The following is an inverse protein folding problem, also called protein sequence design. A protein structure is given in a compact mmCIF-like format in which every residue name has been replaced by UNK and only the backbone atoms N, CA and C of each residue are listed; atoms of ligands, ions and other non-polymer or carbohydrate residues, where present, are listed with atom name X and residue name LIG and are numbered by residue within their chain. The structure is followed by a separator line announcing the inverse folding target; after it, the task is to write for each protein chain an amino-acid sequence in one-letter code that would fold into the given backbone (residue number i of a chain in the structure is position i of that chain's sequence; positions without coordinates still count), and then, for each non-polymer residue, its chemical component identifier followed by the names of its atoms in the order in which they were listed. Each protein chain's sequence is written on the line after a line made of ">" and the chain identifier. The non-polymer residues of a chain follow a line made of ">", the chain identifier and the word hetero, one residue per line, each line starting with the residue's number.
data_IF_290943063887
#
_entry.id   IF_290943063887
#
_cell.length_a   1.000
_cell.length_b   1.000
_cell.length_c   1.000
_cell.angle_alpha   90.00
_cell.angle_beta   90.00
_cell.angle_gamma   90.00
#
_symmetry.space_group_name_H-M   'P 1'
#
loop_
_entity.id
_entity.type
_entity.pdbx_description
1 polymer ?
#
# COMPACT_ATOMS: atom_id res chain seq x y z
N UNK A 1 -15.06 24.09 0.09
CA UNK A 1 -14.76 22.98 -0.98
C UNK A 1 -13.44 23.39 -0.89
N UNK A 2 -12.41 22.32 -0.21
CA UNK A 2 -10.69 22.36 -0.23
C UNK A 2 -10.36 21.62 -1.43
N UNK A 3 -9.73 22.49 -2.45
CA UNK A 3 -8.77 21.73 -3.87
C UNK A 3 -7.77 21.15 -2.74
N UNK A 4 -8.07 19.40 -2.85
CA UNK A 4 -7.13 18.30 -2.52
C UNK A 4 -6.09 18.49 -3.67
N UNK A 5 -5.02 18.99 -3.94
CA UNK A 5 -3.81 18.44 -4.26
C UNK A 5 -3.24 17.45 -3.38
N UNK A 6 -3.98 16.23 -3.87
CA UNK A 6 -3.07 15.26 -3.66
C UNK A 6 -1.32 14.90 -4.06
N UNK A 7 -0.51 14.24 -2.86
CA UNK A 7 0.63 14.73 -3.24
C UNK A 7 0.49 13.31 -4.20
N UNK A 8 0.94 13.88 -5.65
CA UNK A 8 1.04 12.77 -6.86
C UNK A 8 1.59 11.73 -6.69
N UNK A 9 1.01 10.40 -6.58
CA UNK A 9 2.03 9.45 -6.40
C UNK A 9 1.93 8.95 -8.22
N UNK A 10 2.99 8.61 -8.63
CA UNK A 10 2.69 7.75 -9.98
C UNK A 10 2.65 6.66 -9.70
N UNK A 11 1.88 6.25 -10.76
CA UNK A 11 1.49 4.61 -10.63
C UNK A 11 2.58 3.89 -11.78
N UNK A 12 2.45 2.75 -11.02
CA UNK A 12 3.27 1.55 -11.93
C UNK A 12 2.30 0.35 -12.42
N UNK A 13 2.83 -0.57 -13.28
CA UNK A 13 2.29 -1.51 -13.15
C UNK A 13 3.08 -3.18 -12.96
N UNK A 14 2.37 -3.23 -11.23
CA UNK A 14 3.25 -4.19 -10.93
C UNK A 14 3.73 -5.65 -11.35
N UNK A 15 2.39 -6.16 -12.43
CA UNK A 15 3.28 -7.46 -13.30
C UNK A 15 4.55 -7.35 -14.38
N UNK A 16 5.22 -6.27 -13.93
CA UNK A 16 6.52 -5.81 -15.30
C UNK A 16 7.63 -5.92 -13.93
N UNK A 17 7.35 -5.72 -12.50
CA UNK A 17 8.06 -5.41 -11.41
C UNK A 17 8.82 -6.50 -11.08
N UNK A 18 10.27 -6.95 -10.99
CA UNK A 18 11.07 -7.70 -10.78
C UNK A 18 10.86 -9.56 -10.96
N UNK A 19 10.64 -9.24 -12.67
CA UNK A 19 10.58 -10.39 -13.36
C UNK A 19 11.83 -11.37 -13.49
N UNK A 20 12.71 -10.64 -13.01
CA UNK A 20 13.86 -11.59 -12.80
C UNK A 20 14.98 -10.55 -12.16
N UNK A 21 16.14 -11.16 -11.79
CA UNK A 21 17.11 -10.62 -10.76
C UNK A 21 16.80 -10.89 -9.55
N UNK A 22 17.40 -10.05 -8.51
CA UNK A 22 17.61 -10.62 -6.91
C UNK A 22 15.92 -10.49 -6.21
N UNK A 23 15.27 -9.94 -6.77
CA UNK A 23 13.78 -9.35 -5.81
C UNK A 23 12.80 -10.71 -6.62
N UNK A 24 13.01 -11.36 -7.87
CA UNK A 24 11.95 -12.12 -8.35
C UNK A 24 10.90 -12.88 -7.64
N UNK A 25 11.16 -13.21 -6.15
CA UNK A 25 10.84 -14.16 -5.37
C UNK A 25 10.53 -13.45 -4.10
N UNK A 26 10.69 -11.88 -4.39
CA UNK A 26 10.39 -11.38 -3.04
C UNK A 26 9.22 -10.71 -3.25
N UNK A 27 8.58 -10.12 -2.04
CA UNK A 27 6.92 -9.39 -1.88
C UNK A 27 7.15 -7.82 -2.35
N UNK A 28 8.54 -7.25 -1.87
CA UNK A 28 8.70 -5.88 -2.35
C UNK A 28 10.00 -6.04 -2.64
N UNK A 29 9.75 -5.28 -3.68
CA UNK A 29 11.44 -4.73 -3.87
C UNK A 29 11.93 -3.28 -3.54
N UNK A 30 13.08 -2.83 -3.07
CA UNK A 30 13.83 -1.64 -2.95
C UNK A 30 14.15 -0.67 -4.14
N UNK A 31 13.15 0.00 -3.76
CA UNK A 31 13.75 0.72 -5.10
C UNK A 31 14.68 1.93 -4.81
N UNK A 32 14.83 2.42 -3.48
CA UNK A 32 15.60 3.33 -2.99
C UNK A 32 15.57 3.59 -1.76
N UNK A 33 16.36 4.51 -0.95
CA UNK A 33 16.13 4.82 0.25
C UNK A 33 15.43 6.28 0.29
N UNK A 34 14.51 6.16 1.40
CA UNK A 34 13.83 7.63 1.52
C UNK A 34 14.43 8.60 1.88
N UNK A 35 13.96 9.61 1.18
CA UNK A 35 14.47 11.21 1.89
C UNK A 35 13.42 11.79 2.80
N UNK A 36 13.44 13.08 3.30
CA UNK A 36 12.77 13.11 3.91
C UNK A 36 11.44 13.83 3.16
N UNK A 37 11.21 14.45 1.98
CA UNK A 37 10.03 14.55 1.23
C UNK A 37 9.05 13.27 1.32
N UNK A 38 9.58 11.99 1.24
CA UNK A 38 8.78 10.37 0.42
C UNK A 38 7.99 10.38 1.74
N UNK A 39 8.45 11.05 3.19
CA UNK A 39 7.65 10.70 4.61
C UNK A 39 7.45 12.18 5.53
N UNK A 40 7.20 13.16 4.96
CA UNK A 40 7.10 14.58 5.54
C UNK A 40 6.53 14.60 7.19
N UNK A 41 5.94 13.37 7.52
CA UNK A 41 5.36 12.95 8.79
C UNK A 41 6.04 12.16 9.53
N UNK A 42 7.50 12.21 8.99
CA UNK A 42 8.38 10.94 10.23
C UNK A 42 9.32 11.63 10.30
N UNK A 43 9.81 11.41 11.71
CA UNK A 43 11.25 12.13 12.37
C UNK A 43 12.30 11.82 12.38
N UNK A 44 12.41 10.47 12.07
CA UNK A 44 13.47 9.32 11.39
C UNK A 44 13.52 8.77 10.32
N UNK A 45 14.32 9.43 9.55
CA UNK A 45 13.99 8.74 7.71
C UNK A 45 15.68 8.26 7.40
N UNK A 46 16.43 7.55 8.37
CA UNK A 46 17.76 7.42 8.01
C UNK A 46 17.24 5.69 8.02
N UNK A 47 15.98 5.39 8.42
CA UNK A 47 16.04 3.52 7.97
C UNK A 47 14.75 3.21 7.24
N UNK A 48 13.99 4.58 6.23
CA UNK A 48 13.12 4.55 5.60
C UNK A 48 13.65 4.19 4.14
N UNK A 49 12.79 3.06 3.76
CA UNK A 49 13.21 2.64 2.16
C UNK A 49 11.47 3.15 1.21
N UNK A 50 11.82 3.39 -0.11
CA UNK A 50 10.76 3.59 -1.01
C UNK A 50 10.75 1.99 -1.36
N UNK A 51 9.35 1.51 -1.39
CA UNK A 51 9.23 0.10 -2.06
C UNK A 51 8.10 0.02 -2.55
N UNK A 52 7.99 -1.01 -4.19
CA UNK A 52 6.89 -1.48 -4.26
C UNK A 52 6.81 -2.87 -4.02
N UNK A 53 5.62 -3.21 -4.56
CA UNK A 53 5.32 -4.74 -5.19
C UNK A 53 5.83 -5.03 -6.25
N UNK A 54 6.12 -6.26 -5.71
CA UNK A 54 6.94 -7.04 -7.55
C UNK A 54 5.49 -7.92 -8.00
N UNK A 55 5.83 -8.63 -9.47
CA UNK A 55 4.88 -9.48 -9.70
C UNK A 55 4.62 -10.19 -8.75
N UNK A 56 5.68 -11.11 -8.19
CA UNK A 56 5.03 -12.05 -6.86
C UNK A 56 4.31 -11.59 -6.01
N UNK A 57 4.88 -10.48 -5.67
CA UNK A 57 4.35 -10.01 -4.35
C UNK A 57 2.81 -9.51 -4.30
N UNK A 58 2.36 -8.84 -5.57
CA UNK A 58 1.51 -8.49 -6.38
C UNK A 58 0.28 -9.83 -6.21
N UNK A 59 0.93 -10.81 -6.64
CA UNK A 59 0.56 -11.89 -6.95
C UNK A 59 0.05 -12.24 -5.67
N UNK A 60 0.72 -12.71 -4.57
CA UNK A 60 0.08 -13.15 -3.41
C UNK A 60 -0.05 -12.22 -2.57
N UNK A 61 -0.55 -10.92 -2.92
CA UNK A 61 -1.57 -10.28 -2.18
C UNK A 61 -2.83 -10.55 -2.77
N UNK A 62 -2.95 -10.35 -3.80
CA UNK A 62 -4.31 -11.26 -4.71
C UNK A 62 -4.91 -12.50 -3.75
N UNK A 63 -4.27 -13.48 -3.74
CA UNK A 63 -4.27 -14.86 -3.21
C UNK A 63 -5.09 -14.82 -1.78
N UNK A 64 -4.28 -13.54 -0.73
CA UNK A 64 -4.20 -13.32 0.45
C UNK A 64 -6.45 -12.11 0.71
N UNK A 65 -6.47 -11.80 -0.62
CA UNK A 65 -7.58 -10.95 -0.68
C UNK A 65 -9.39 -11.54 -1.06
N UNK A 66 -9.62 -12.13 0.78
CA UNK A 66 -10.96 -12.84 0.45
C UNK A 66 -11.83 -12.06 1.01
N UNK A 67 -11.96 -10.48 0.98
CA UNK A 67 -13.16 -9.90 1.11
C UNK A 67 -13.16 -9.04 -0.35
N UNK A 68 -14.87 -8.38 -0.63
CA UNK A 68 -15.43 -7.84 -1.95
C UNK A 68 -14.18 -6.76 -1.59
N UNK A 69 -14.42 -5.84 -0.38
CA UNK A 69 -13.22 -4.62 -0.50
C UNK A 69 -11.90 -4.78 -1.08
N UNK A 70 -11.26 -5.89 -0.02
CA UNK A 70 -10.35 -6.27 -0.52
C UNK A 70 -9.50 -6.76 -2.03
N UNK A 71 -10.33 -6.90 -2.79
CA UNK A 71 -10.63 -7.02 -3.88
C UNK A 71 -10.83 -6.56 -5.16
N UNK A 72 -11.65 -5.42 -4.55
CA UNK A 72 -12.21 -3.94 -4.91
C UNK A 72 -10.96 -3.33 -4.79
N UNK A 73 -10.49 -2.83 -3.95
CA UNK A 73 -8.96 -2.12 -3.85
C UNK A 73 -7.57 -2.43 -4.33
N UNK A 74 -7.65 -3.94 -4.48
CA UNK A 74 -6.84 -4.60 -5.24
C UNK A 74 -6.41 -4.34 -6.51
N UNK A 75 -8.04 -4.14 -7.28
CA UNK A 75 -7.80 -3.45 -8.75
C UNK A 75 -7.09 -1.86 -9.06
N UNK A 76 -7.06 -1.63 -7.75
CA UNK A 76 -6.79 -0.09 -7.58
C UNK A 76 -5.35 -0.01 -8.39
N UNK A 77 -4.88 1.19 -9.03
CA UNK A 77 -3.27 1.33 -9.27
C UNK A 77 -2.86 1.54 -8.37
N UNK A 78 -1.66 0.80 -8.81
CA UNK A 78 -0.58 0.39 -7.87
C UNK A 78 0.65 1.72 -7.60
N UNK A 79 1.59 1.71 -6.04
CA UNK A 79 1.97 2.68 -6.26
C UNK A 79 3.16 2.68 -5.07
N UNK A 80 4.49 3.14 -5.56
CA UNK A 80 5.33 3.23 -4.41
C UNK A 80 4.84 3.63 -3.20
N UNK A 81 5.54 2.85 -2.13
CA UNK A 81 5.19 3.46 -0.48
C UNK A 81 6.44 3.33 0.31
N UNK A 82 6.50 4.14 1.51
CA UNK A 82 7.44 3.97 2.75
C UNK A 82 7.40 3.16 3.30
N UNK A 83 8.47 2.59 3.95
CA UNK A 83 8.41 1.35 5.11
C UNK A 83 10.00 1.38 5.97
N UNK A 84 9.90 1.50 7.39
CA UNK A 84 11.09 1.31 7.84
C UNK A 84 11.75 -0.12 6.84
N UNK A 85 13.12 0.07 7.04
CA UNK A 85 13.68 -1.38 6.41
C UNK A 85 13.11 -2.54 7.50
N UNK A 86 12.99 -3.76 6.36
CA UNK A 86 12.69 -5.27 7.16
C UNK A 86 11.52 -5.16 7.74
N UNK A 87 10.79 -4.32 7.85
CA UNK A 87 9.61 -3.99 8.32
C UNK A 87 8.78 -4.50 8.30
N UNK A 88 8.76 -5.12 6.47
CA UNK A 88 7.36 -6.05 6.13
C UNK A 88 8.43 -7.51 5.87
N UNK A 89 7.50 -8.38 6.29
CA UNK A 89 8.75 -10.00 6.47
C UNK A 89 7.41 -10.39 5.36
N UNK A 90 7.82 -11.63 4.66
CA UNK A 90 7.15 -12.49 4.09
C UNK A 90 6.52 -13.54 4.94
N UNK A 91 6.98 -13.67 6.09
CA UNK A 91 6.16 -14.22 7.26
C UNK A 91 5.04 -13.82 7.75
N UNK A 92 5.32 -12.29 7.86
CA UNK A 92 3.91 -11.39 8.28
C UNK A 92 2.90 -11.88 7.60
N UNK A 93 3.21 -11.76 6.16
CA UNK A 93 2.55 -11.21 4.82
C UNK A 93 1.94 -13.13 5.00
N UNK A 94 2.25 -14.18 4.91
CA UNK A 94 1.97 -15.51 4.76
C UNK A 94 1.19 -15.57 6.01
N UNK A 95 0.68 -15.21 7.35
CA UNK A 95 -0.24 -15.40 7.92
C UNK A 95 -1.59 -15.04 7.67
N UNK A 96 -1.73 -14.05 6.37
CA UNK A 96 -2.76 -14.13 5.68
C UNK A 96 -3.89 -13.06 6.73
N UNK A 97 -3.74 -12.52 7.87
CA UNK A 97 -4.14 -11.44 8.91
C UNK A 97 -5.00 -10.30 8.02
N UNK A 98 -6.03 -10.11 7.51
CA UNK A 98 -6.64 -9.15 7.25
C UNK A 98 -6.15 -7.39 7.84
N UNK A 99 -5.79 -7.26 9.01
CA UNK A 99 -5.07 -6.22 9.40
C UNK A 99 -3.52 -5.87 8.35
N UNK A 100 -3.06 -6.73 8.13
CA UNK A 100 -1.57 -6.72 7.89
C UNK A 100 -1.94 -6.96 5.80
N UNK A 101 -3.05 -7.21 5.47
CA UNK A 101 -2.97 -7.34 3.66
C UNK A 101 -4.10 -5.99 3.85
N UNK A 102 -4.81 -5.66 4.83
CA UNK A 102 -5.56 -4.30 4.19
C UNK A 102 -4.39 -3.36 4.57
N UNK A 103 -3.71 -3.29 5.37
CA UNK A 103 -2.72 -2.40 5.85
C UNK A 103 -2.10 -2.12 4.34
N UNK A 104 -1.35 -3.23 3.99
CA UNK A 104 -0.74 -3.39 2.46
C UNK A 104 -1.41 -3.01 1.25
N UNK A 105 -2.42 -3.23 1.06
CA UNK A 105 -4.01 -2.74 0.50
C UNK A 105 -3.79 -1.11 0.35
N UNK A 106 -3.78 -0.28 1.72
CA UNK A 106 -4.24 0.64 1.55
C UNK A 106 -2.52 1.32 1.19
N UNK A 107 -1.77 1.44 1.99
CA UNK A 107 -0.09 1.68 1.37
C UNK A 107 0.18 1.53 0.36
N UNK A 108 -0.21 0.97 -0.81
CA UNK A 108 0.28 0.64 -2.07
C UNK A 108 -0.88 0.69 -2.92
N UNK A 109 -2.32 1.35 -2.78
CA UNK A 109 -3.41 1.80 -3.36
C UNK A 109 -3.64 3.06 -3.31
N UNK A 110 -3.52 3.86 -2.01
CA UNK A 110 -4.33 4.85 -0.92
C UNK A 110 -3.22 6.18 -1.85
N UNK A 111 -3.86 7.13 -1.26
CA UNK A 111 -3.99 8.44 -1.36
C UNK A 111 -3.35 9.04 -0.08
N UNK A 112 -1.68 9.67 -0.14
CA UNK A 112 -1.19 10.20 0.84
C UNK A 112 -1.64 11.58 1.85
N UNK A 113 -1.67 11.77 2.61
CA UNK A 113 -2.31 12.45 3.65
C UNK A 113 -1.12 13.71 3.98
N UNK A 114 -1.80 14.86 3.73
CA UNK A 114 -1.37 15.80 4.28
C UNK A 114 -1.00 15.98 5.94
N UNK A 115 -2.67 16.01 6.47
CA UNK A 115 -1.87 15.82 7.86
C UNK A 115 -1.62 14.94 8.55
N UNK A 116 -1.28 15.19 9.91
CA UNK A 116 -0.16 14.02 10.78
C UNK A 116 -1.55 13.40 11.25
N UNK A 117 -1.10 11.43 11.12
CA UNK A 117 -2.05 10.80 12.18
C UNK A 117 -1.08 10.86 13.63
N UNK A 118 -2.00 11.07 14.24
CA UNK A 118 -1.70 11.25 15.85
C UNK A 118 -1.55 10.17 16.66
N UNK A 119 -2.29 8.94 15.60
CA UNK A 119 -2.30 7.56 16.68
C UNK A 119 -1.41 6.25 15.83
N UNK A 120 -0.84 6.87 14.09
CA UNK A 120 -0.07 5.51 13.94
C UNK A 120 1.48 5.94 14.34
N UNK A 121 2.10 4.80 14.45
CA UNK A 121 3.47 4.28 15.43
C UNK A 121 4.36 4.82 14.62
N UNK A 122 3.99 4.16 13.11
CA UNK A 122 5.08 4.68 12.22
C UNK A 122 5.93 3.31 12.09
N UNK A 123 5.80 2.56 12.75
CA UNK A 123 6.63 1.14 12.80
C UNK A 123 6.90 -0.05 11.60
N UNK A 124 5.60 0.32 11.09
CA UNK A 124 6.05 -0.26 9.57
C UNK A 124 5.56 1.05 8.33
N UNK A 125 4.75 1.37 8.54
CA UNK A 125 4.64 2.65 7.38
C UNK A 125 4.91 4.15 8.24
N UNK A 126 5.60 4.40 7.23
CA UNK A 126 6.43 5.99 7.63
C UNK A 126 4.80 7.01 7.15
N UNK A 127 4.62 6.92 6.08
CA UNK A 127 3.63 7.66 5.41
C UNK A 127 2.28 7.43 5.90
N UNK A 128 1.20 8.19 6.20
CA UNK A 128 -0.10 8.44 6.23
C UNK A 128 -0.71 8.16 5.01
N UNK A 129 -0.80 7.20 4.23
CA UNK A 129 -1.75 6.46 3.17
C UNK A 129 -3.11 6.06 3.87
N UNK A 130 -4.62 6.67 3.13
CA UNK A 130 -5.37 6.17 3.40
C UNK A 130 -5.76 5.45 2.17
N UNK A 131 -7.33 4.81 2.29
CA UNK A 131 -8.24 4.84 1.15
C UNK A 131 -9.59 5.02 1.84
N UNK A 132 -10.31 6.44 0.97
CA UNK A 132 -11.23 7.11 2.08
C UNK A 132 -12.80 5.95 1.42
N UNK A 133 -13.29 6.00 2.78
CA UNK A 133 -15.00 4.71 2.58
C UNK A 133 -14.20 2.99 2.82
N UNK A 134 -13.02 2.74 3.02
CA UNK A 134 -12.79 2.20 3.27
C UNK A 134 -12.21 1.09 4.54
N UNK A 135 -12.42 -0.13 4.80
CA UNK A 135 -12.14 -0.66 6.79
C UNK A 135 -12.43 0.83 7.39
N UNK A 136 -13.21 1.79 7.52
CA UNK A 136 -13.57 2.68 8.07
C UNK A 136 -12.73 4.47 7.82
N UNK A 137 -11.95 4.48 6.99
CA UNK A 137 -11.09 5.10 6.72
C UNK A 137 -10.06 5.24 7.21
N UNK A 138 -9.14 4.67 7.71
CA UNK A 138 -8.11 4.41 8.80
C UNK A 138 -6.93 4.18 7.75
N UNK A 139 -5.89 4.64 8.32
CA UNK A 139 -4.61 4.97 7.51
C UNK A 139 -3.56 3.43 7.87
N UNK A 140 -3.13 3.31 6.47
CA UNK A 140 -2.01 1.67 6.10
C UNK A 140 -1.36 1.82 7.76
N UNK A 141 -0.54 2.34 8.71
CA UNK A 141 0.06 2.35 9.75
C UNK A 141 -0.83 1.85 11.48
N UNK A 142 -2.60 2.70 10.94
CA UNK A 142 -3.29 2.30 12.29
C UNK A 142 -3.92 0.46 11.95
N UNK A 143 -4.27 0.57 10.74
CA UNK A 143 -4.96 -0.46 10.00
C UNK A 143 -3.74 -1.80 10.36
N UNK A 144 -2.79 -1.61 10.22
CA UNK A 144 -1.35 -2.50 10.38
C UNK A 144 -1.75 -3.10 11.80
N UNK A 145 -1.94 -2.41 12.77
CA UNK A 145 -2.02 -2.67 14.41
C UNK A 145 -3.50 -2.78 14.71
N UNK A 146 -4.50 -3.17 13.71
CA UNK A 146 -5.83 -3.55 13.67
C UNK A 146 -6.91 -2.76 14.91
N UNK A 147 -5.72 -1.04 14.78
CA UNK A 147 -6.51 -0.13 15.64
C UNK A 147 -6.98 0.97 14.59
N UNK A 148 -8.27 0.35 13.77
CA UNK A 148 -8.72 1.44 12.44
C UNK A 148 -9.49 2.29 13.29
N UNK A 149 -10.31 2.01 14.28
CA UNK A 149 -11.24 2.39 15.05
C UNK A 149 -10.70 4.08 15.66
N UNK A 150 -9.67 4.06 16.13
CA UNK A 150 -9.07 5.04 16.89
C UNK A 150 -8.20 5.67 15.71
N UNK A 151 -8.19 5.67 14.45
CA UNK A 151 -7.25 6.38 13.54
C UNK A 151 -7.82 7.97 13.58
N UNK A 152 -6.74 8.76 13.56
CA UNK A 152 -6.88 10.16 13.55
C UNK A 152 -8.22 10.31 12.24
N UNK A 153 -7.96 9.73 11.73
CA UNK A 153 -8.78 9.90 10.33
C UNK A 153 -9.88 8.93 10.33
N UNK A 154 -10.70 7.98 10.90
CA UNK A 154 -11.60 7.85 11.03
C UNK A 154 -13.35 8.00 11.10
N UNK A 155 -13.53 7.60 9.59
CA UNK A 155 -15.04 8.26 9.28
C UNK A 155 -15.47 7.13 8.48
N UNK A 156 -16.23 6.31 9.18
CA UNK A 156 -17.30 5.38 8.70
C UNK A 156 -18.65 6.24 7.89
N UNK A 157 -18.77 7.04 7.49
CA UNK A 157 -19.41 7.36 6.87
C UNK A 157 -19.06 8.36 5.34
N UNK A 158 -17.62 8.47 5.35
CA UNK A 158 -16.98 8.69 4.35
C UNK A 158 -17.39 8.09 2.80
N UNK A 159 -17.40 8.75 2.14
CA UNK A 159 -17.92 8.17 0.79
C UNK A 159 -16.71 7.21 0.15
N UNK A 160 -17.06 6.13 -0.34
CA UNK A 160 -15.79 5.02 -1.04
C UNK A 160 -14.99 6.03 -2.25
N UNK A 161 -13.62 6.04 -2.22
CA UNK A 161 -12.88 6.10 -3.03
C UNK A 161 -13.13 6.02 -4.25
N UNK A 162 -12.87 6.12 -5.38
CA UNK A 162 -12.82 5.81 -6.59
C UNK A 162 -11.74 6.29 -7.49
N UNK A 163 -10.60 5.83 -7.70
CA UNK A 163 -9.21 6.64 -8.40
C UNK A 163 -9.61 7.25 -10.03
N UNK A 164 -9.15 7.97 -10.55
CA UNK A 164 -9.64 8.81 -11.27
C UNK A 164 -9.31 8.38 -13.11
N UNK A 165 -8.54 7.11 -12.81
CA UNK A 165 -7.85 5.93 -13.49
C UNK A 165 -8.09 4.52 -13.01
N UNK A 166 -9.22 4.17 -13.75
CA UNK A 166 -9.16 1.93 -13.08
C UNK A 166 -8.78 1.97 -14.51
N UNK A 167 -7.88 2.88 -15.59
CA UNK A 167 -7.62 2.04 -17.02
C UNK A 167 -6.05 0.64 -16.20
N UNK A 168 -7.06 -0.60 -16.74
CA UNK A 168 -6.04 -1.46 -16.28
C UNK A 168 -4.63 -1.71 -17.04
N UNK A 169 -4.04 -1.32 -16.06
CA UNK A 169 -2.37 -1.41 -16.76
C UNK A 169 -2.38 -2.68 -17.72
N UNK A 170 -2.22 -2.49 -18.75
CA UNK A 170 -2.20 -3.68 -19.72
C UNK A 170 -1.28 -4.82 -19.32
N UNK A 171 -2.41 -5.79 -19.06
CA UNK A 171 -1.83 -7.02 -18.19
C UNK A 171 -1.21 -7.85 -19.50
N UNK A 172 0.39 -8.30 -19.19
CA UNK A 172 1.05 -8.54 -19.77
C UNK A 172 -0.04 -10.27 -19.78
N UNK A 173 -0.43 -10.69 -21.07
CA UNK A 173 -0.86 -12.17 -20.94
C UNK A 173 0.41 -13.32 -20.51
N UNK A 174 -0.70 -13.83 -19.20
CA UNK A 174 0.36 -14.73 -18.52
C UNK A 174 0.45 -16.17 -19.77
N UNK A 175 1.28 -16.32 -20.77
CA UNK A 175 1.39 -17.47 -21.56
C UNK A 175 0.96 -19.00 -20.66
N UNK A 176 -0.02 -19.36 -20.85
CA UNK A 176 -0.61 -20.40 -20.14
C UNK A 176 0.31 -21.10 -20.30
N UNK A 177 0.96 -21.74 -19.27
CA UNK A 177 1.86 -22.73 -18.84
C UNK A 177 1.25 -24.23 -19.57
N UNK A 178 2.09 -24.44 -20.51
CA UNK A 178 1.59 -25.95 -21.34
C UNK A 178 2.40 -26.65 -20.21
N UNK A 179 1.67 -27.88 -20.08
CA UNK A 179 2.24 -29.01 -19.17
C UNK A 179 3.60 -29.64 -19.44
#
# INVERSE_FOLDING_TARGET
>A
MSNSTALVRRSYDPTAVAVIGPFQNKFVEVVRAANPADAPNDDNTSDLVVVRLTAKGNQALFELCHTHDQKEVWCFPSYEFVIHKDSITASQVKTGRPSYVNAILIASRGLPQRTRCTKNSRWVFAEDVRVPGYWGGACAGCKWRDGAASCSYADKNEAKYIPPSMVPAPRLAIEELED
#
